data_IF_978268531447
#
_entry.id   IF_978268531447
#
_cell.length_a   1.000
_cell.length_b   1.000
_cell.length_c   1.000
_cell.angle_alpha   90.00
_cell.angle_beta   90.00
_cell.angle_gamma   90.00
#
_symmetry.space_group_name_H-M   'P 1'
#
loop_
_entity.id
_entity.type
_entity.pdbx_description
1 polymer ?
#
# COMPACT_ATOMS: atom_id res chain seq x y z
N UNK A 1 19.70 20.09 45.63
CA UNK A 1 19.73 19.82 44.21
C UNK A 1 18.78 20.77 43.54
N UNK A 2 19.43 21.81 42.65
CA UNK A 2 18.73 22.67 41.76
C UNK A 2 17.89 22.08 40.57
N UNK A 3 16.48 21.67 40.82
CA UNK A 3 16.01 21.34 39.70
C UNK A 3 16.05 22.43 38.20
N UNK A 4 16.61 22.15 37.21
CA UNK A 4 17.12 22.92 36.34
C UNK A 4 15.05 23.52 36.13
N UNK A 5 15.11 25.07 35.70
CA UNK A 5 13.73 25.44 35.69
C UNK A 5 13.09 25.40 34.38
N UNK A 6 13.33 24.65 33.20
CA UNK A 6 12.93 23.98 32.00
C UNK A 6 12.65 23.11 31.79
N UNK A 7 12.40 21.63 32.96
CA UNK A 7 11.81 20.57 33.06
C UNK A 7 10.89 19.94 34.17
N UNK A 8 9.62 20.36 32.87
CA UNK A 8 8.34 19.42 33.25
C UNK A 8 9.11 18.12 32.64
N UNK A 9 9.08 17.21 33.80
CA UNK A 9 9.56 15.69 33.02
C UNK A 9 7.80 14.99 33.49
N UNK A 10 7.63 14.28 32.78
CA UNK A 10 6.43 13.42 33.32
C UNK A 10 7.16 12.62 34.13
N UNK A 11 5.84 12.30 35.12
CA UNK A 11 6.06 10.95 35.72
C UNK A 11 6.97 9.61 35.65
N UNK A 12 7.54 8.78 36.24
CA UNK A 12 8.22 7.62 35.05
C UNK A 12 7.35 6.45 35.95
N UNK A 13 7.03 5.31 35.12
CA UNK A 13 7.39 4.28 36.57
C UNK A 13 8.27 3.64 36.40
N UNK A 14 7.90 2.17 37.14
CA UNK A 14 8.79 1.45 37.39
C UNK A 14 9.93 0.95 36.46
N UNK A 15 9.26 1.38 35.28
CA UNK A 15 10.22 0.87 34.01
C UNK A 15 11.19 1.82 33.62
N UNK A 16 10.79 3.19 34.42
CA UNK A 16 11.44 4.22 33.91
C UNK A 16 10.33 4.66 32.70
N UNK A 17 9.54 4.58 32.03
CA UNK A 17 8.54 4.89 31.15
C UNK A 17 8.24 6.20 31.78
N UNK A 18 8.00 7.23 30.63
CA UNK A 18 7.27 8.56 31.01
C UNK A 18 6.10 8.04 31.01
N UNK A 19 4.91 8.65 31.62
CA UNK A 19 2.93 8.69 31.66
C UNK A 19 2.88 9.90 31.40
N UNK A 20 1.48 10.09 30.66
CA UNK A 20 0.60 10.71 30.97
C UNK A 20 -0.35 10.61 31.86
N UNK A 21 -0.64 11.48 32.82
CA UNK A 21 -1.36 11.56 34.54
C UNK A 21 -2.66 11.55 33.68
N UNK A 22 -3.16 12.73 32.46
CA UNK A 22 -4.42 12.64 32.45
C UNK A 22 -4.91 13.12 31.05
N UNK A 23 -3.92 12.21 30.25
CA UNK A 23 -3.98 11.80 28.85
C UNK A 23 -3.69 14.04 28.05
N UNK A 24 -2.65 14.51 29.30
CA UNK A 24 -2.63 15.58 28.35
C UNK A 24 -0.81 16.04 28.54
N UNK A 25 -0.14 16.76 27.70
CA UNK A 25 0.89 17.26 26.89
C UNK A 25 1.43 17.51 27.93
N UNK A 26 2.73 17.42 28.51
CA UNK A 26 3.61 18.53 29.64
C UNK A 26 4.05 19.69 28.28
N UNK A 27 3.93 20.32 28.85
CA UNK A 27 4.18 22.00 28.10
C UNK A 27 5.24 22.76 28.39
N UNK A 28 6.32 23.18 28.17
CA UNK A 28 7.28 23.53 28.40
C UNK A 28 6.90 25.16 28.36
N UNK A 29 7.71 25.95 29.35
CA UNK A 29 7.33 27.50 29.32
C UNK A 29 7.15 28.11 28.09
N UNK A 30 7.74 28.21 27.21
CA UNK A 30 7.60 28.65 25.92
C UNK A 30 6.36 28.42 25.20
N UNK A 31 5.50 27.36 26.01
CA UNK A 31 3.86 26.67 25.60
C UNK A 31 4.87 25.53 24.72
N UNK A 32 5.44 24.89 24.11
CA UNK A 32 6.02 24.25 23.83
C UNK A 32 5.61 22.52 24.32
N UNK A 33 4.44 22.04 23.82
CA UNK A 33 3.92 21.05 24.29
C UNK A 33 5.48 19.54 23.91
N UNK A 34 5.22 18.84 24.85
CA UNK A 34 6.31 17.84 25.01
C UNK A 34 5.59 16.19 24.75
N UNK A 35 6.17 14.99 23.79
CA UNK A 35 5.60 13.80 23.98
C UNK A 35 6.48 13.30 25.00
N UNK A 36 5.89 12.12 25.48
CA UNK A 36 6.12 11.39 26.80
C UNK A 36 6.81 10.21 25.61
N UNK A 37 7.91 9.69 26.86
CA UNK A 37 9.03 8.61 26.05
C UNK A 37 9.19 7.24 26.78
N UNK A 38 8.83 6.31 26.61
CA UNK A 38 8.81 5.06 26.63
C UNK A 38 10.90 4.69 27.28
N UNK A 39 10.69 3.28 27.76
CA UNK A 39 12.15 2.65 28.22
C UNK A 39 13.20 2.75 27.36
N UNK A 40 12.71 2.64 26.35
CA UNK A 40 13.89 2.79 24.97
C UNK A 40 13.90 4.20 24.36
N UNK A 41 13.52 5.59 24.67
CA UNK A 41 13.34 6.59 24.87
C UNK A 41 12.00 6.78 22.88
N UNK A 42 11.47 6.26 22.99
CA UNK A 42 10.65 6.39 22.04
C UNK A 42 10.06 7.15 22.29
N UNK A 43 9.14 8.15 21.41
CA UNK A 43 8.12 9.28 22.22
C UNK A 43 6.55 8.25 21.35
N UNK A 44 6.02 8.67 22.63
CA UNK A 44 4.33 8.09 22.15
C UNK A 44 3.13 8.80 22.39
N UNK A 45 2.03 8.80 21.61
CA UNK A 45 1.15 9.97 21.78
C UNK A 45 0.15 9.51 22.75
N UNK A 46 -0.13 11.09 23.33
CA UNK A 46 -1.14 11.15 24.52
C UNK A 46 -2.39 10.29 23.35
N UNK A 47 -3.10 9.75 24.30
CA UNK A 47 -4.74 9.23 23.55
C UNK A 47 -5.71 10.36 24.50
N UNK A 48 -6.95 10.42 23.65
CA UNK A 48 -8.35 10.17 24.59
C UNK A 48 -9.15 9.70 23.37
N UNK A 49 -9.88 8.80 24.87
CA UNK A 49 -10.91 7.64 24.38
C UNK A 49 -10.18 6.76 23.07
N UNK A 50 -8.81 6.29 23.17
CA UNK A 50 -8.07 5.57 22.19
C UNK A 50 -8.30 6.52 21.22
N UNK A 51 -8.08 7.47 21.04
CA UNK A 51 -7.64 8.08 19.63
C UNK A 51 -6.10 9.24 20.06
N UNK A 52 -5.10 8.73 19.43
CA UNK A 52 -4.30 9.92 19.29
C UNK A 52 -4.09 10.73 19.41
N UNK A 53 -3.40 12.22 19.40
CA UNK A 53 -3.62 13.61 19.01
C UNK A 53 -2.22 14.42 19.29
N UNK A 54 -1.99 15.16 18.15
CA UNK A 54 -0.70 15.31 18.21
C UNK A 54 -0.39 16.96 19.23
N UNK A 55 1.10 16.89 19.45
CA UNK A 55 1.61 17.47 20.16
C UNK A 55 1.78 19.10 19.03
N UNK A 56 1.88 20.31 19.79
CA UNK A 56 2.38 21.79 19.17
C UNK A 56 3.54 22.01 19.84
N UNK A 57 4.05 22.72 18.73
CA UNK A 57 5.06 23.62 19.16
C UNK A 57 5.05 24.86 19.93
N UNK A 58 5.65 25.59 19.94
CA UNK A 58 5.79 27.14 20.73
C UNK A 58 4.88 28.26 19.82
N UNK A 59 4.87 27.46 18.76
CA UNK A 59 4.05 28.64 17.46
C UNK A 59 2.54 28.21 17.21
N UNK A 60 2.35 26.57 17.72
CA UNK A 60 1.05 26.36 17.86
C UNK A 60 1.25 25.51 16.56
N UNK A 61 1.44 24.71 16.01
CA UNK A 61 1.98 23.94 14.53
C UNK A 61 2.37 22.55 15.42
N UNK A 62 1.12 22.05 15.18
CA UNK A 62 1.48 20.18 15.09
C UNK A 62 2.68 19.32 14.39
N UNK A 63 3.20 18.41 15.41
CA UNK A 63 4.62 17.75 14.85
C UNK A 63 4.17 16.18 15.15
N UNK A 64 5.27 15.16 14.13
CA UNK A 64 5.14 14.08 14.58
C UNK A 64 5.58 13.56 16.36
N UNK A 65 4.97 12.45 16.34
CA UNK A 65 6.55 11.54 17.67
C UNK A 65 7.37 11.09 16.93
N UNK A 66 8.68 10.54 17.47
CA UNK A 66 9.52 10.55 17.12
C UNK A 66 9.61 8.72 17.98
N UNK A 67 10.74 8.10 17.21
CA UNK A 67 11.49 6.91 17.76
C UNK A 67 12.97 7.29 18.46
N UNK A 68 13.49 6.99 19.14
CA UNK A 68 15.19 7.36 19.47
C UNK A 68 15.82 7.24 18.25
N UNK A 69 15.80 7.04 17.20
CA UNK A 69 16.68 6.90 15.82
C UNK A 69 16.10 8.69 14.81
N UNK A 70 15.02 8.91 15.80
CA UNK A 70 14.56 10.10 15.06
C UNK A 70 13.42 9.65 13.77
N UNK A 71 13.32 8.43 13.45
CA UNK A 71 11.95 8.18 12.55
C UNK A 71 10.68 8.90 13.18
N UNK A 72 9.67 9.63 12.50
CA UNK A 72 8.71 9.95 12.63
C UNK A 72 7.34 8.91 13.00
N UNK A 73 6.33 8.89 13.56
CA UNK A 73 5.56 7.61 13.89
C UNK A 73 4.69 8.92 13.26
N UNK A 74 3.02 8.27 12.77
CA UNK A 74 2.16 8.26 12.82
C UNK A 74 1.00 7.63 13.71
N UNK A 75 0.36 9.10 14.34
CA UNK A 75 -1.12 8.71 15.19
C UNK A 75 -2.15 7.50 14.57
N UNK A 76 -2.11 7.08 15.89
CA UNK A 76 -3.39 5.92 15.67
C UNK A 76 -4.94 6.32 15.88
N UNK A 77 -5.98 5.86 15.67
CA UNK A 77 -6.96 5.72 15.81
C UNK A 77 -7.63 4.97 16.63
N UNK A 78 -8.83 4.58 17.50
CA UNK A 78 -9.03 3.87 18.31
C UNK A 78 -8.74 2.72 17.73
N UNK A 79 -9.93 2.56 16.27
CA UNK A 79 -9.38 1.61 15.25
C UNK A 79 -8.28 0.90 14.98
N UNK A 80 -6.92 1.77 15.22
CA UNK A 80 -5.71 1.03 15.28
C UNK A 80 -5.62 1.54 13.81
N UNK A 81 -6.34 2.29 12.79
CA UNK A 81 -5.83 3.25 11.31
C UNK A 81 -4.72 4.16 11.94
N UNK A 82 -3.59 4.54 11.36
CA UNK A 82 -2.58 5.57 11.73
C UNK A 82 -3.00 6.22 10.30
N UNK A 83 -2.77 7.83 10.49
CA UNK A 83 -3.46 9.04 9.86
C UNK A 83 -2.58 10.09 10.00
N UNK A 84 -2.79 10.99 9.08
CA UNK A 84 -1.86 12.12 8.62
C UNK A 84 -2.10 13.20 9.45
N UNK A 85 -1.10 14.47 9.52
CA UNK A 85 -1.29 15.30 10.22
C UNK A 85 -1.81 16.14 8.87
N UNK A 86 -2.82 16.83 9.13
CA UNK A 86 -3.59 17.72 8.10
C UNK A 86 -3.38 19.30 8.22
N UNK A 87 -2.92 19.58 7.45
CA UNK A 87 -2.27 21.56 7.69
C UNK A 87 -2.52 22.03 6.07
N UNK A 88 -4.05 23.13 6.00
CA UNK A 88 -4.21 23.62 4.79
C UNK A 88 -4.84 22.74 4.04
N UNK A 89 -5.60 22.03 4.13
CA UNK A 89 -6.09 20.52 2.76
C UNK A 89 -5.52 20.04 2.47
N UNK A 90 -4.04 19.83 3.38
CA UNK A 90 -2.92 18.79 3.16
C UNK A 90 -2.21 17.53 3.74
N UNK A 91 -1.82 16.58 3.97
CA UNK A 91 -1.29 15.63 4.60
C UNK A 91 -0.16 16.10 4.46
N UNK A 92 0.39 16.06 5.85
CA UNK A 92 2.01 16.21 5.99
C UNK A 92 2.49 14.69 6.19
N UNK A 93 3.68 14.36 5.36
CA UNK A 93 4.37 12.75 5.73
C UNK A 93 5.32 12.83 6.93
N UNK A 94 4.75 11.48 7.49
CA UNK A 94 6.03 11.01 8.41
C UNK A 94 7.19 10.99 7.72
N UNK A 95 8.79 11.30 8.28
CA UNK A 95 9.56 10.98 8.12
C UNK A 95 10.56 9.99 8.51
N UNK A 96 11.28 9.02 7.89
CA UNK A 96 12.40 7.94 7.98
C UNK A 96 13.59 8.26 8.58
N UNK A 97 14.53 7.91 8.75
CA UNK A 97 15.55 7.98 9.26
C UNK A 97 17.18 8.36 8.29
N UNK A 98 16.30 8.13 7.03
CA UNK A 98 17.07 8.83 5.85
C UNK A 98 16.84 9.69 5.18
N UNK A 99 15.26 10.49 5.94
CA UNK A 99 14.85 11.69 5.36
C UNK A 99 13.81 11.24 3.98
N UNK A 100 13.35 9.76 4.27
CA UNK A 100 12.36 9.45 3.61
C UNK A 100 10.98 9.24 3.91
N UNK A 101 10.29 9.74 3.30
CA UNK A 101 9.03 9.56 3.72
C UNK A 101 8.06 8.27 3.41
N UNK A 102 6.85 8.28 4.06
CA UNK A 102 6.29 6.62 3.97
C UNK A 102 4.89 6.62 4.17
N UNK A 103 4.15 6.06 3.86
CA UNK A 103 2.12 5.56 3.79
C UNK A 103 2.08 5.25 5.49
N UNK A 104 1.15 5.93 5.75
CA UNK A 104 0.40 5.86 6.86
C UNK A 104 -0.05 3.92 6.77
N UNK A 105 -0.43 3.66 7.58
CA UNK A 105 -1.55 2.30 7.13
C UNK A 105 -2.95 1.92 8.22
N UNK A 106 -3.70 1.44 7.14
CA UNK A 106 -4.62 0.86 7.95
C UNK A 106 -4.60 -0.03 9.04
N UNK A 107 -5.45 -0.50 10.19
CA UNK A 107 -5.39 -1.70 10.85
C UNK A 107 -5.11 -3.28 10.69
N UNK A 108 -4.89 -3.24 8.80
CA UNK A 108 -4.50 -4.11 8.58
C UNK A 108 -3.08 -4.47 8.02
N UNK A 109 -2.30 -3.33 8.07
CA UNK A 109 -1.27 -3.00 7.47
C UNK A 109 -1.20 -2.86 5.50
N UNK A 110 -2.55 -1.94 5.56
CA UNK A 110 -2.61 -1.64 4.14
C UNK A 110 -2.27 -0.24 4.26
N UNK A 111 -1.27 0.29 3.17
CA UNK A 111 -0.47 1.59 3.33
C UNK A 111 -1.59 2.66 2.59
N UNK A 112 -2.18 3.43 3.01
CA UNK A 112 -3.05 5.03 2.45
C UNK A 112 -2.47 5.77 2.43
N UNK A 113 -2.95 6.22 0.96
CA UNK A 113 -2.52 7.15 -0.19
C UNK A 113 -2.97 8.60 0.82
N UNK A 114 -2.02 9.65 0.75
CA UNK A 114 -2.02 11.01 1.34
C UNK A 114 -2.72 11.48 0.73
N UNK A 115 -3.54 12.85 0.75
CA UNK A 115 -4.53 13.80 0.41
C UNK A 115 -3.73 15.26 0.18
N UNK A 116 -3.56 15.84 -0.89
CA UNK A 116 -3.61 17.12 -1.26
C UNK A 116 -4.59 17.68 -1.76
N UNK A 117 -5.18 19.26 -1.26
CA UNK A 117 -6.50 19.53 -1.93
C UNK A 117 -7.17 18.55 -2.15
N UNK A 118 -7.62 17.51 -1.13
CA UNK A 118 -8.47 16.51 -1.51
C UNK A 118 -8.12 15.34 -2.25
N UNK A 119 -7.21 15.73 -3.26
CA UNK A 119 -7.34 14.07 -4.31
C UNK A 119 -5.70 13.42 -3.82
N UNK A 120 -6.61 12.59 -3.84
CA UNK A 120 -4.94 11.46 -3.46
C UNK A 120 -3.82 11.80 -4.50
N UNK A 121 -2.73 11.20 -3.98
CA UNK A 121 -1.15 11.20 -4.78
C UNK A 121 -0.46 10.00 -4.27
N UNK A 122 0.64 9.50 -5.07
CA UNK A 122 1.78 8.85 -4.73
C UNK A 122 2.71 9.63 -3.95
N UNK A 123 3.31 9.02 -3.09
CA UNK A 123 4.71 9.44 -2.48
C UNK A 123 5.80 9.33 -3.24
N UNK A 124 7.05 9.85 -3.75
CA UNK A 124 8.29 9.98 -3.86
C UNK A 124 9.12 9.37 -3.57
N UNK A 125 9.93 8.46 -4.22
CA UNK A 125 11.35 8.35 -3.85
C UNK A 125 12.47 9.39 -3.93
N UNK A 126 13.34 8.97 -3.72
CA UNK A 126 14.86 10.04 -3.82
C UNK A 126 15.31 10.09 -5.22
N UNK A 127 15.09 9.57 -5.66
CA UNK A 127 14.96 9.63 -7.33
C UNK A 127 13.85 10.47 -8.15
N UNK A 128 12.84 10.53 -7.33
CA UNK A 128 11.22 11.59 -7.90
C UNK A 128 10.79 10.73 -8.67
N UNK A 129 11.07 9.08 -8.32
CA UNK A 129 9.72 7.99 -8.90
C UNK A 129 8.67 8.18 -7.86
N UNK A 130 7.24 8.37 -7.92
CA UNK A 130 6.26 8.07 -7.72
C UNK A 130 5.69 6.68 -7.54
N UNK A 131 5.83 5.99 -6.16
CA UNK A 131 5.81 4.95 -4.82
C UNK A 131 4.33 4.36 -5.19
N UNK A 132 4.14 3.36 -5.53
CA UNK A 132 2.89 2.61 -5.28
C UNK A 132 2.49 2.29 -3.71
N UNK A 133 1.04 2.24 -3.14
CA UNK A 133 1.17 1.86 -1.74
C UNK A 133 0.64 0.51 -1.65
N UNK A 134 1.59 -0.52 -0.79
CA UNK A 134 1.00 -1.56 -0.38
C UNK A 134 0.01 -2.47 0.93
N UNK A 135 -1.04 -3.47 0.24
CA UNK A 135 -1.53 -4.27 1.28
C UNK A 135 -1.15 -4.76 1.60
N UNK A 136 -0.37 -5.87 1.56
CA UNK A 136 0.11 -6.94 2.49
C UNK A 136 1.23 -7.36 1.69
N UNK A 137 2.16 -8.16 2.40
CA UNK A 137 3.06 -8.64 2.05
C UNK A 137 3.18 -8.84 0.45
N UNK A 138 4.32 -7.17 -0.06
CA UNK A 138 4.64 -7.07 -0.69
C UNK A 138 3.85 -6.99 -1.98
N UNK A 139 2.29 -7.04 -2.05
CA UNK A 139 1.47 -6.00 -2.97
C UNK A 139 1.02 -5.01 -2.71
N UNK A 140 1.54 -4.49 -4.14
CA UNK A 140 1.67 -2.91 -4.35
C UNK A 140 0.07 -2.63 -5.15
N UNK A 141 -0.16 -1.99 -4.93
CA UNK A 141 -2.08 -1.45 -5.41
C UNK A 141 -1.89 0.12 -6.17
N UNK A 142 -2.54 0.19 -7.00
CA UNK A 142 -2.40 1.65 -7.91
C UNK A 142 -3.87 2.21 -7.71
N UNK A 143 -3.99 3.67 -7.39
CA UNK A 143 -5.03 4.23 -6.87
C UNK A 143 -6.46 3.92 -8.03
N UNK A 144 -7.85 4.05 -8.17
CA UNK A 144 -8.77 4.01 -9.15
C UNK A 144 -9.86 5.24 -8.61
N UNK A 145 -9.89 6.43 -9.56
CA UNK A 145 -11.08 7.43 -8.84
C UNK A 145 -12.02 7.49 -10.58
N UNK A 146 -13.48 7.35 -10.09
CA UNK A 146 -14.03 7.16 -11.41
C UNK A 146 -14.04 6.21 -12.05
N UNK A 147 -13.40 5.14 -11.89
CA UNK A 147 -13.45 3.71 -12.74
C UNK A 147 -11.85 4.03 -13.95
N UNK A 148 -11.15 5.87 -13.54
CA UNK A 148 -9.51 5.68 -14.60
C UNK A 148 -8.89 4.93 -13.29
N UNK A 149 -7.84 3.84 -13.65
CA UNK A 149 -6.65 3.64 -13.07
C UNK A 149 -5.91 4.86 -13.01
N UNK A 150 -4.78 5.46 -12.31
CA UNK A 150 -3.79 6.38 -12.01
C UNK A 150 -2.79 5.87 -11.62
N UNK A 151 -2.08 5.41 -12.63
CA UNK A 151 -0.48 5.20 -12.68
C UNK A 151 0.41 6.16 -12.05
N UNK A 152 1.23 5.28 -10.81
CA UNK A 152 2.45 6.02 -10.45
C UNK A 152 3.63 6.51 -11.51
N UNK A 153 3.64 7.48 -11.92
CA UNK A 153 5.49 7.98 -12.27
C UNK A 153 6.52 8.29 -12.06
N UNK A 154 7.59 7.84 -13.14
CA UNK A 154 8.58 8.28 -12.80
C UNK A 154 9.82 9.28 -12.60
N UNK A 155 10.53 9.78 -12.57
CA UNK A 155 11.34 11.19 -12.59
C UNK A 155 10.83 12.05 -13.82
N UNK A 156 11.11 11.34 -14.52
CA UNK A 156 10.67 12.03 -16.07
C UNK A 156 9.08 11.92 -16.49
N UNK A 157 8.20 12.09 -15.48
CA UNK A 157 6.69 12.04 -15.74
C UNK A 157 6.15 10.94 -16.44
N UNK A 158 7.09 9.92 -17.00
CA UNK A 158 5.96 8.41 -17.63
C UNK A 158 5.58 7.59 -17.01
N UNK A 159 4.23 7.38 -16.83
CA UNK A 159 3.50 6.43 -16.14
C UNK A 159 4.45 4.99 -16.18
N UNK A 160 4.24 4.48 -15.27
CA UNK A 160 5.07 2.95 -15.13
C UNK A 160 4.11 2.35 -13.76
N UNK A 161 4.02 1.15 -14.79
CA UNK A 161 3.56 -0.53 -13.88
C UNK A 161 4.45 -0.74 -13.27
N UNK A 162 3.75 -1.42 -12.30
CA UNK A 162 4.51 -2.65 -11.10
C UNK A 162 4.61 -3.43 -12.05
N UNK A 163 6.09 -4.60 -12.05
CA UNK A 163 5.85 -5.57 -12.40
C UNK A 163 6.41 -6.54 -11.26
N UNK A 164 5.60 -7.68 -11.48
CA UNK A 164 6.61 -8.28 -10.23
C UNK A 164 6.91 -9.88 -10.99
N UNK A 165 8.32 -10.23 -11.02
CA UNK A 165 8.84 -11.34 -11.58
C UNK A 165 8.62 -11.70 -12.84
N UNK A 166 8.85 -10.06 -13.18
CA UNK A 166 8.37 -10.02 -14.96
C UNK A 166 6.51 -9.88 -15.27
N UNK A 167 6.14 -9.62 -14.89
CA UNK A 167 4.09 -9.89 -15.09
C UNK A 167 3.45 -8.33 -14.17
N UNK A 168 2.73 -8.03 -15.04
CA UNK A 168 2.39 -6.53 -14.96
C UNK A 168 1.16 -7.01 -13.22
N UNK A 169 1.70 -6.81 -12.25
CA UNK A 169 0.40 -6.56 -11.24
C UNK A 169 -0.38 -5.68 -11.58
N UNK A 170 -1.57 -6.73 -11.06
CA UNK A 170 -3.07 -5.92 -11.06
C UNK A 170 -3.35 -5.36 -9.70
N UNK A 171 -4.80 -4.58 -9.63
CA UNK A 171 -4.88 -4.13 -8.64
C UNK A 171 -6.43 -4.42 -8.35
N UNK A 172 -7.06 -3.96 -7.16
CA UNK A 172 -8.25 -4.40 -7.05
C UNK A 172 -8.90 -3.14 -6.80
N UNK A 173 -10.27 -3.09 -7.67
CA UNK A 173 -10.57 -1.64 -7.36
C UNK A 173 -11.72 -1.77 -6.00
N UNK A 174 -12.65 -0.34 -6.05
CA UNK A 174 -13.04 -0.36 -4.94
C UNK A 174 -14.34 -1.13 -4.57
N UNK A 175 -14.61 -2.00 -5.14
CA UNK A 175 -15.41 -3.18 -5.27
C UNK A 175 -15.05 -4.85 -4.90
N UNK A 176 -13.40 -4.75 -4.81
CA UNK A 176 -12.12 -5.54 -4.51
C UNK A 176 -12.48 -6.57 -6.36
N UNK A 177 -12.56 -5.95 -7.23
CA UNK A 177 -12.43 -6.57 -8.70
C UNK A 177 -10.90 -6.64 -8.92
N UNK A 178 -10.68 -7.50 -9.74
CA UNK A 178 -9.34 -7.33 -10.19
C UNK A 178 -9.14 -6.57 -11.58
N UNK A 179 -8.87 -5.68 -11.41
CA UNK A 179 -8.33 -4.23 -12.63
C UNK A 179 -6.80 -4.66 -13.00
N UNK A 180 -6.54 -4.72 -14.25
CA UNK A 180 -5.03 -4.95 -14.81
C UNK A 180 -5.02 -3.83 -15.68
N UNK A 181 -3.26 -3.48 -15.59
CA UNK A 181 -2.99 -2.43 -16.69
C UNK A 181 -3.18 -2.31 -17.95
N UNK A 182 -3.52 -1.14 -18.27
CA UNK A 182 -3.72 -0.88 -19.83
C UNK A 182 -2.23 -0.66 -20.09
N UNK A 183 -1.49 -0.85 -20.70
CA UNK A 183 0.10 -0.24 -20.87
C UNK A 183 0.18 -0.12 -22.24
N UNK A 184 0.67 0.75 -23.08
CA UNK A 184 0.80 0.99 -24.47
C UNK A 184 1.06 0.40 -25.37
N UNK A 185 2.12 -0.47 -24.69
CA UNK A 185 3.35 -1.17 -25.12
C UNK A 185 2.73 -3.12 -24.50
N UNK A 186 1.73 -3.10 -23.95
CA UNK A 186 0.86 -4.30 -23.97
C UNK A 186 -0.53 -4.04 -24.36
N UNK A 187 -0.63 -5.24 -25.43
CA UNK A 187 -1.90 -5.48 -26.31
C UNK A 187 -3.06 -5.73 -24.93
N UNK A 188 -3.29 -5.33 -24.12
CA UNK A 188 -4.48 -5.92 -23.26
C UNK A 188 -5.62 -5.10 -23.75
N UNK A 189 -6.27 -5.82 -24.72
CA UNK A 189 -8.09 -5.35 -25.20
C UNK A 189 -8.83 -5.72 -24.21
N UNK A 190 -9.08 -4.41 -23.53
CA UNK A 190 -10.41 -4.58 -22.64
C UNK A 190 -11.55 -4.51 -23.45
N UNK A 191 -12.28 -5.55 -24.19
CA UNK A 191 -13.52 -5.58 -24.77
C UNK A 191 -14.82 -5.46 -23.30
N UNK A 192 -15.69 -5.41 -23.70
CA UNK A 192 -16.95 -5.16 -22.78
C UNK A 192 -17.43 -6.32 -22.51
N UNK A 193 -16.97 -7.58 -23.14
CA UNK A 193 -16.69 -8.58 -22.18
C UNK A 193 -15.74 -9.91 -21.73
N UNK A 194 -15.68 -9.95 -20.58
CA UNK A 194 -14.90 -10.59 -19.83
C UNK A 194 -13.98 -11.36 -20.57
N UNK A 195 -12.92 -10.89 -20.88
CA UNK A 195 -11.99 -11.89 -21.68
C UNK A 195 -10.61 -10.99 -21.49
N UNK A 196 -9.82 -11.47 -20.98
CA UNK A 196 -8.49 -10.80 -20.36
C UNK A 196 -7.37 -11.87 -21.36
N UNK A 197 -6.23 -11.48 -22.21
CA UNK A 197 -5.35 -12.28 -22.46
C UNK A 197 -4.51 -11.06 -23.08
N UNK A 198 -3.47 -11.27 -23.02
CA UNK A 198 -2.29 -10.66 -23.44
C UNK A 198 -1.13 -11.14 -23.83
N UNK A 199 -0.56 -10.37 -25.07
CA UNK A 199 1.02 -11.55 -25.68
C UNK A 199 2.21 -10.53 -25.04
N UNK A 200 2.92 -11.95 -25.01
CA UNK A 200 4.78 -11.67 -24.31
C UNK A 200 5.57 -10.84 -25.60
N UNK A 201 7.07 -10.30 -25.13
CA UNK A 201 7.90 -9.98 -26.48
C UNK A 201 7.86 -11.03 -27.24
N UNK A 202 7.71 -11.92 -27.32
CA UNK A 202 7.84 -13.08 -28.76
C UNK A 202 6.46 -13.60 -28.78
N UNK A 203 5.23 -12.94 -29.18
CA UNK A 203 3.75 -13.00 -29.30
C UNK A 203 3.29 -14.19 -28.81
N UNK A 204 3.92 -14.60 -27.60
CA UNK A 204 2.98 -15.96 -27.08
C UNK A 204 1.59 -15.22 -26.12
N UNK A 205 0.56 -15.77 -26.56
CA UNK A 205 -0.47 -15.38 -25.57
C UNK A 205 -0.87 -15.99 -24.63
N UNK A 206 -0.80 -15.20 -23.63
CA UNK A 206 -0.95 -14.93 -21.91
C UNK A 206 -2.35 -15.44 -21.22
N UNK A 207 -3.08 -15.93 -21.03
CA UNK A 207 -4.49 -16.01 -20.70
C UNK A 207 -3.98 -16.43 -19.31
N UNK A 208 -4.72 -15.61 -18.26
CA UNK A 208 -5.03 -16.22 -16.84
C UNK A 208 -6.28 -16.57 -16.10
N UNK A 209 -6.01 -17.77 -15.84
CA UNK A 209 -6.98 -18.75 -15.42
C UNK A 209 -7.91 -18.14 -13.77
N UNK A 210 -9.04 -17.83 -14.22
CA UNK A 210 -9.70 -17.83 -12.37
C UNK A 210 -10.79 -18.76 -12.17
N UNK A 211 -10.28 -19.84 -11.64
CA UNK A 211 -11.09 -20.76 -10.63
C UNK A 211 -12.53 -20.75 -10.72
N UNK A 212 -13.38 -19.31 -10.57
CA UNK A 212 -14.31 -19.13 -10.33
C UNK A 212 -15.28 -19.14 -12.06
N UNK A 213 -14.81 -19.41 -12.56
CA UNK A 213 -14.91 -18.93 -14.23
C UNK A 213 -14.80 -20.32 -15.00
N UNK A 214 -14.24 -20.96 -14.72
CA UNK A 214 -13.75 -22.04 -15.01
C UNK A 214 -14.67 -23.15 -16.36
N UNK A 215 -15.70 -22.89 -16.76
CA UNK A 215 -16.59 -23.64 -17.74
C UNK A 215 -16.66 -22.86 -18.65
N UNK A 216 -16.94 -21.68 -19.09
CA UNK A 216 -17.11 -20.67 -20.31
C UNK A 216 -15.58 -20.49 -20.69
N UNK A 217 -14.94 -20.38 -19.63
CA UNK A 217 -13.20 -19.78 -20.90
C UNK A 217 -13.14 -20.94 -21.31
N UNK A 218 -13.09 -22.00 -20.63
CA UNK A 218 -12.28 -23.52 -21.07
C UNK A 218 -13.18 -23.65 -22.82
N UNK A 219 -14.51 -23.63 -22.23
CA UNK A 219 -15.13 -23.83 -24.11
C UNK A 219 -14.91 -23.25 -24.99
N UNK A 220 -14.49 -21.62 -24.45
CA UNK A 220 -14.08 -21.46 -25.59
C UNK A 220 -13.14 -20.86 -26.29
N UNK A 221 -12.36 -21.89 -25.27
CA UNK A 221 -10.56 -22.01 -25.79
C UNK A 221 -10.46 -22.93 -26.28
N UNK A 222 -11.69 -24.03 -26.60
CA UNK A 222 -11.60 -25.06 -27.46
C UNK A 222 -12.46 -25.14 -28.96
N UNK A 223 -13.10 -23.42 -28.66
CA UNK A 223 -13.89 -23.23 -30.00
C UNK A 223 -12.65 -22.36 -31.12
N UNK A 224 -11.71 -21.26 -30.16
CA UNK A 224 -11.01 -20.80 -30.74
C UNK A 224 -9.40 -21.42 -31.12
N UNK A 225 -9.50 -22.49 -31.83
CA UNK A 225 -8.66 -23.40 -31.99
C UNK A 225 -7.04 -23.16 -32.08
N UNK A 226 -6.70 -22.63 -30.54
CA UNK A 226 -5.32 -22.09 -30.36
C UNK A 226 -3.98 -22.80 -30.74
N UNK A 227 -2.89 -22.24 -30.81
CA UNK A 227 -1.59 -22.66 -31.28
C UNK A 227 -1.17 -23.33 -30.12
N UNK A 228 -0.27 -24.48 -30.80
CA UNK A 228 0.85 -25.48 -29.98
C UNK A 228 1.32 -25.08 -28.75
N UNK A 229 1.76 -23.91 -28.47
CA UNK A 229 2.67 -23.11 -27.36
C UNK A 229 1.64 -22.47 -26.60
N UNK A 230 0.60 -22.79 -25.36
CA UNK A 230 0.29 -21.90 -24.67
C UNK A 230 0.77 -21.73 -23.33
N UNK A 231 1.60 -20.86 -22.56
CA UNK A 231 1.34 -20.97 -21.02
C UNK A 231 -0.01 -20.62 -20.42
N UNK A 232 -0.19 -21.34 -19.64
CA UNK A 232 -1.57 -21.34 -18.56
C UNK A 232 -0.92 -21.10 -17.51
N UNK A 233 -1.58 -19.62 -16.64
CA UNK A 233 -1.35 -19.34 -15.29
C UNK A 233 -2.16 -20.05 -14.11
N UNK A 234 -2.33 -20.68 -13.31
CA UNK A 234 -2.80 -21.21 -12.14
C UNK A 234 -3.19 -20.30 -11.08
N UNK A 235 -3.69 -19.89 -10.65
CA UNK A 235 -3.68 -19.00 -9.37
C UNK A 235 -4.73 -19.80 -8.39
N UNK A 236 -4.44 -20.47 -7.38
CA UNK A 236 -5.25 -20.62 -5.97
C UNK A 236 -4.88 -20.04 -4.98
N UNK A 237 -5.85 -19.44 -3.97
CA UNK A 237 -5.19 -19.14 -2.77
C UNK A 237 -4.77 -18.25 -2.46
N UNK A 238 -3.81 -17.08 -3.47
CA UNK A 238 -3.21 -16.07 -3.26
C UNK A 238 -1.94 -16.73 -3.43
N UNK A 239 -1.52 -17.95 -3.91
CA UNK A 239 -0.27 -18.50 -4.47
C UNK A 239 -0.44 -19.12 -6.22
N UNK A 240 0.57 -18.57 -6.48
CA UNK A 240 0.69 -18.59 -7.85
C UNK A 240 1.36 -20.37 -8.28
N UNK A 241 1.06 -20.89 -9.02
CA UNK A 241 1.49 -21.93 -9.30
C UNK A 241 1.50 -22.26 -11.26
N UNK A 242 2.86 -21.86 -11.27
CA UNK A 242 3.32 -21.75 -12.58
C UNK A 242 3.19 -23.18 -13.47
N UNK A 243 2.44 -23.53 -13.83
CA UNK A 243 2.61 -25.17 -14.93
C UNK A 243 2.55 -24.60 -16.54
N UNK A 244 3.95 -24.66 -16.85
CA UNK A 244 3.95 -24.28 -18.25
C UNK A 244 3.86 -25.85 -19.01
N UNK A 245 2.67 -25.95 -19.90
CA UNK A 245 2.66 -27.22 -20.67
C UNK A 245 2.35 -26.90 -22.09
N UNK A 246 3.62 -27.61 -22.63
CA UNK A 246 3.13 -27.60 -24.40
C UNK A 246 1.99 -28.59 -24.32
N UNK A 247 1.01 -28.32 -24.44
CA UNK A 247 -0.31 -29.67 -24.38
C UNK A 247 -0.51 -29.56 -26.18
N UNK A 248 0.31 -30.94 -26.35
CA UNK A 248 -0.19 -31.75 -27.50
C UNK A 248 -1.86 -31.89 -27.55
N UNK A 249 -2.48 -32.25 -28.67
CA UNK A 249 -4.10 -32.22 -28.80
C UNK A 249 -4.35 -33.56 -27.71
N UNK A 250 -3.70 -34.57 -27.82
CA UNK A 250 -4.20 -35.66 -27.10
C UNK A 250 -4.24 -35.35 -25.36
N UNK A 251 -2.83 -34.56 -24.82
CA UNK A 251 -2.72 -34.21 -23.48
C UNK A 251 -4.23 -33.35 -23.05
N UNK A 252 -4.73 -32.54 -24.40
CA UNK A 252 -5.78 -31.41 -24.24
C UNK A 252 -7.21 -32.30 -23.78
N UNK A 253 -7.51 -33.15 -25.05
CA UNK A 253 -8.79 -34.49 -24.33
C UNK A 253 -8.69 -35.25 -23.18
N UNK A 254 -7.35 -35.69 -22.78
CA UNK A 254 -7.37 -36.23 -21.49
C UNK A 254 -7.58 -35.45 -20.18
N UNK A 255 -7.22 -33.99 -20.08
CA UNK A 255 -8.01 -33.55 -18.87
C UNK A 255 -9.26 -33.15 -19.00
N UNK A 256 -9.80 -33.34 -20.17
CA UNK A 256 -11.56 -32.91 -20.14
C UNK A 256 -11.92 -34.03 -19.12
N UNK A 257 -11.33 -35.12 -19.77
CA UNK A 257 -12.33 -36.72 -19.02
C UNK A 257 -11.55 -36.43 -17.49
N UNK A 258 -10.67 -35.76 -17.08
CA UNK A 258 -10.36 -35.36 -15.72
C UNK A 258 -11.03 -34.64 -14.84
N UNK A 259 -11.78 -33.68 -15.59
CA UNK A 259 -12.39 -32.19 -14.72
C UNK A 259 -14.04 -32.64 -14.98
N UNK A 260 -14.43 -33.23 -16.01
CA UNK A 260 -15.78 -33.79 -15.95
C UNK A 260 -16.25 -34.80 -15.07
#
# INVERSE_FOLDING_TARGET
MKLDKNQKVYPTDNNNSEYYPDNTYATLSNGKEIYAKDENGNEYYANKNMDDFFAKNANGVFYYAKTKLNKQIYPRTKYRDEFYLQLQNQDILAIKEEGNTYYANDKNKIEILPKKLGKEYYLKDNNGNEIYPQMSYNERYYKVDDSNQIYAKDSKMNEYVIVFENNPMYALNSKQEIVYPIDSNSFYHKTDKKEIYGKDKNEIEQYIFNKTLNKQIYEKIMEMNMPLKTKIYFITHGKRITKTKELNNVQKEQMVQRYF
#
